data_IF_306272202829
#
_entry.id   IF_306272202829
#
_cell.length_a   1.000
_cell.length_b   1.000
_cell.length_c   1.000
_cell.angle_alpha   90.00
_cell.angle_beta   90.00
_cell.angle_gamma   90.00
#
_symmetry.space_group_name_H-M   'P 1'
#
loop_
_entity.id
_entity.type
_entity.pdbx_description
1 polymer ?
#
# COMPACT_ATOMS: atom_id res chain seq x y z
N UNK A 1 -21.27 0.52 -14.16
CA UNK A 1 -21.86 1.64 -12.84
C UNK A 1 -21.39 3.22 -13.17
N UNK A 2 -22.06 4.42 -12.45
CA UNK A 2 -22.01 5.34 -12.38
C UNK A 2 -21.44 6.35 -11.11
N UNK A 3 -21.25 7.15 -10.68
CA UNK A 3 -20.55 7.89 -9.40
C UNK A 3 -22.23 8.33 -8.51
N UNK A 4 -23.22 8.60 -9.33
CA UNK A 4 -24.19 8.56 -8.91
C UNK A 4 -25.05 7.57 -8.14
N UNK A 5 -24.31 6.12 -8.90
CA UNK A 5 -24.70 5.09 -8.36
C UNK A 5 -23.95 4.73 -7.01
N UNK A 6 -22.66 4.62 -7.15
CA UNK A 6 -21.92 5.03 -6.03
C UNK A 6 -22.49 5.42 -4.67
N UNK A 7 -22.57 6.84 -4.90
CA UNK A 7 -23.25 7.71 -3.93
C UNK A 7 -24.16 7.29 -3.09
N UNK A 8 -25.59 6.98 -4.20
CA UNK A 8 -26.88 6.57 -3.77
C UNK A 8 -26.83 5.34 -3.07
N UNK A 9 -26.27 4.20 -3.58
CA UNK A 9 -25.94 3.06 -2.33
C UNK A 9 -25.69 2.91 -1.17
N UNK A 10 -26.93 2.06 -0.08
CA UNK A 10 -26.67 2.54 1.06
C UNK A 10 -26.48 0.93 1.57
N UNK A 11 -26.33 0.46 3.01
CA UNK A 11 -25.93 -0.85 3.48
C UNK A 11 -27.52 -1.58 3.40
N UNK A 12 -27.17 -2.73 3.47
CA UNK A 12 -28.15 -3.71 3.74
C UNK A 12 -28.37 -4.44 4.77
N UNK A 13 -29.01 -5.62 4.79
CA UNK A 13 -28.85 -6.63 6.03
C UNK A 13 -27.85 -7.56 6.00
N UNK A 14 -27.12 -7.25 4.83
CA UNK A 14 -25.50 -7.96 4.56
C UNK A 14 -24.73 -7.49 3.73
N UNK A 15 -23.41 -7.52 3.55
CA UNK A 15 -22.59 -7.29 2.79
C UNK A 15 -22.92 -7.64 1.27
N UNK A 16 -23.31 -6.21 0.06
CA UNK A 16 -23.41 -6.40 -1.31
C UNK A 16 -22.41 -6.36 -2.05
N UNK A 17 -22.12 -6.46 -3.57
CA UNK A 17 -21.19 -5.93 -4.45
C UNK A 17 -21.61 -5.28 -5.77
N UNK A 18 -22.18 -4.06 -6.22
CA UNK A 18 -22.17 -3.57 -7.43
C UNK A 18 -20.57 -3.91 -7.99
N UNK A 19 -21.71 -4.24 -9.52
CA UNK A 19 -20.22 -4.48 -10.29
C UNK A 19 -20.45 -3.49 -11.02
N UNK A 20 -19.23 -3.41 -11.70
CA UNK A 20 -18.49 -2.17 -12.56
C UNK A 20 -18.23 -2.98 -13.89
N UNK A 21 -16.81 -2.76 -14.14
CA UNK A 21 -16.44 -3.58 -15.34
C UNK A 21 -14.95 -4.39 -14.86
N UNK A 22 -14.91 -5.45 -15.77
CA UNK A 22 -13.16 -6.47 -15.42
C UNK A 22 -12.88 -7.03 -13.92
N UNK A 23 -14.03 -7.21 -13.40
CA UNK A 23 -13.82 -7.57 -12.36
C UNK A 23 -13.72 -6.48 -11.15
N UNK A 24 -13.75 -5.49 -11.37
CA UNK A 24 -13.58 -4.30 -10.31
C UNK A 24 -15.54 -4.51 -9.76
N UNK A 25 -15.44 -4.12 -8.63
CA UNK A 25 -17.23 -3.88 -7.44
C UNK A 25 -16.50 -2.90 -6.46
N UNK A 26 -17.80 -2.55 -6.20
CA UNK A 26 -18.28 -1.59 -5.00
C UNK A 26 -18.50 -2.18 -4.56
N UNK A 27 -17.84 -2.79 -3.10
CA UNK A 27 -18.36 -3.57 -1.93
C UNK A 27 -19.29 -2.54 -0.69
N UNK A 28 -20.46 -2.98 -0.57
CA UNK A 28 -21.33 -2.37 0.35
C UNK A 28 -21.27 -3.41 1.60
N UNK A 29 -20.66 -2.17 2.90
CA UNK A 29 -20.67 -3.05 4.38
C UNK A 29 -22.13 -2.52 4.80
N UNK A 30 -22.03 -3.48 6.12
CA UNK A 30 -23.51 -3.01 6.90
C UNK A 30 -22.83 -1.59 7.59
N UNK A 31 -21.81 -1.12 7.90
CA UNK A 31 -21.32 -0.01 8.33
C UNK A 31 -21.46 1.26 7.33
N UNK A 32 -21.46 0.90 6.43
CA UNK A 32 -21.98 2.44 5.72
C UNK A 32 -20.37 2.48 4.36
N UNK A 33 -19.69 1.63 4.94
CA UNK A 33 -18.47 1.65 4.41
C UNK A 33 -18.14 1.63 2.90
N UNK A 34 -17.97 1.68 1.70
CA UNK A 34 -17.77 1.25 0.51
C UNK A 34 -16.25 1.17 0.18
N UNK A 35 -16.24 0.34 -0.29
CA UNK A 35 -14.93 -0.63 -0.43
C UNK A 35 -14.89 -0.78 -2.17
N UNK A 36 -13.95 -0.23 -2.82
CA UNK A 36 -13.62 -1.17 -4.24
C UNK A 36 -12.93 -2.24 -4.06
N UNK A 37 -13.12 -3.29 -4.61
CA UNK A 37 -12.82 -4.68 -4.69
C UNK A 37 -12.28 -4.95 -6.18
N UNK A 38 -11.25 -5.60 -6.66
CA UNK A 38 -10.95 -6.42 -7.94
C UNK A 38 -11.31 -7.90 -7.60
N UNK A 39 -11.90 -8.66 -8.19
CA UNK A 39 -11.90 -9.82 -8.03
C UNK A 39 -11.07 -10.31 -9.00
N UNK A 40 -10.09 -11.28 -8.82
CA UNK A 40 -9.40 -12.54 -9.61
C UNK A 40 -9.89 -13.98 -9.17
N UNK A 41 -9.20 -14.66 -10.08
CA UNK A 41 -8.21 -16.45 -10.10
C UNK A 41 -7.31 -16.43 -10.20
N UNK A 42 -6.80 -17.30 -9.41
CA UNK A 42 -4.99 -17.64 -9.99
C UNK A 42 -5.19 -19.08 -9.03
N UNK A 43 -4.78 -20.00 -9.74
CA UNK A 43 -5.01 -21.42 -9.48
C UNK A 43 -6.33 -22.11 -9.08
N UNK A 44 -7.05 -21.79 -9.93
CA UNK A 44 -8.49 -21.96 -9.94
C UNK A 44 -9.29 -21.01 -8.57
N UNK A 45 -8.63 -20.84 -7.58
CA UNK A 45 -9.13 -19.59 -6.70
C UNK A 45 -9.89 -18.58 -6.95
N UNK A 46 -11.04 -18.55 -6.54
CA UNK A 46 -11.32 -16.30 -6.45
C UNK A 46 -10.90 -15.75 -5.45
N UNK A 47 -10.01 -15.31 -5.43
CA UNK A 47 -9.72 -13.98 -4.57
C UNK A 47 -10.35 -12.40 -4.86
N UNK A 48 -9.72 -11.53 -3.47
CA UNK A 48 -10.28 -10.72 -3.88
C UNK A 48 -8.72 -9.62 -3.48
N UNK A 49 -8.74 -8.28 -4.33
CA UNK A 49 -7.84 -7.41 -4.01
C UNK A 49 -8.66 -6.34 -3.61
N UNK A 50 -8.29 -5.17 -2.84
CA UNK A 50 -8.48 -4.26 -1.98
C UNK A 50 -8.10 -2.96 -3.31
N UNK A 51 -8.65 -2.34 -3.70
CA UNK A 51 -8.36 -1.11 -4.19
C UNK A 51 -7.99 0.53 -3.59
N UNK A 52 -9.14 0.58 -2.50
CA UNK A 52 -9.22 1.70 -1.56
C UNK A 52 -11.02 1.62 -1.23
N UNK A 53 -10.76 3.02 -0.38
CA UNK A 53 -12.45 3.23 0.17
C UNK A 53 -13.26 4.36 -1.23
N UNK A 54 -14.45 4.52 -0.85
CA UNK A 54 -15.22 5.57 -1.74
C UNK A 54 -15.56 6.47 -0.65
N UNK A 55 -15.05 7.56 -0.41
CA UNK A 55 -15.40 8.39 -1.86
C UNK A 55 -13.48 8.77 -2.06
N UNK A 56 -12.71 8.33 -0.99
CA UNK A 56 -11.05 8.67 -1.19
C UNK A 56 -10.46 8.66 -2.29
N UNK A 57 -11.00 7.13 -2.91
CA UNK A 57 -10.53 6.66 -4.14
C UNK A 57 -12.04 6.79 -5.13
N UNK A 58 -11.97 7.61 -6.01
CA UNK A 58 -13.10 7.71 -7.06
C UNK A 58 -13.17 6.58 -8.01
N UNK A 59 -14.21 6.41 -8.86
CA UNK A 59 -14.65 5.27 -9.70
C UNK A 59 -13.22 5.41 -10.45
N UNK A 60 -12.99 6.65 -10.80
CA UNK A 60 -12.02 6.77 -12.24
C UNK A 60 -10.70 6.03 -11.59
N UNK A 61 -10.11 6.46 -10.65
CA UNK A 61 -8.74 5.93 -9.82
C UNK A 61 -9.04 4.54 -9.69
N UNK A 62 -10.57 3.81 -9.24
CA UNK A 62 -10.46 2.63 -9.15
C UNK A 62 -10.34 1.72 -10.51
N UNK A 63 -10.80 2.57 -11.58
CA UNK A 63 -10.80 1.64 -13.09
C UNK A 63 -9.76 1.95 -13.20
N UNK A 64 -8.62 2.68 -13.06
CA UNK A 64 -7.17 2.97 -13.45
C UNK A 64 -6.33 1.82 -12.80
N UNK A 65 -6.60 1.82 -11.35
CA UNK A 65 -5.87 0.88 -10.42
C UNK A 65 -6.39 -0.48 -10.79
N UNK A 66 -7.63 -0.87 -11.05
CA UNK A 66 -7.73 -1.97 -11.76
C UNK A 66 -7.36 -2.81 -13.14
N UNK A 67 -6.73 -1.96 -13.47
CA UNK A 67 -5.98 -2.06 -15.20
C UNK A 67 -4.71 -2.76 -15.17
N UNK A 68 -4.33 -2.30 -13.59
CA UNK A 68 -2.75 -2.79 -13.23
C UNK A 68 -2.78 -4.65 -12.81
N UNK A 69 -3.72 -4.79 -12.27
CA UNK A 69 -4.16 -5.71 -11.13
C UNK A 69 -3.80 -7.35 -12.13
N UNK A 70 -4.66 -7.46 -13.54
CA UNK A 70 -4.64 -8.51 -13.82
C UNK A 70 -3.18 -9.01 -14.49
N UNK A 71 -2.11 -7.81 -14.68
CA UNK A 71 -0.98 -8.20 -15.46
C UNK A 71 -0.30 -9.39 -14.16
N UNK A 72 -0.27 -9.17 -12.58
CA UNK A 72 0.03 -9.89 -11.90
C UNK A 72 -0.05 -11.20 -11.95
N UNK A 73 -1.53 -11.40 -12.23
CA UNK A 73 -2.19 -12.77 -12.04
C UNK A 73 -1.98 -13.34 -13.64
N UNK A 74 -1.66 -12.87 -14.55
CA UNK A 74 -0.89 -13.49 -15.28
C UNK A 74 0.37 -14.53 -15.49
N UNK A 75 1.63 -13.68 -14.93
CA UNK A 75 2.28 -13.59 -14.32
C UNK A 75 2.38 -15.03 -13.41
N UNK A 76 1.13 -15.38 -12.95
CA UNK A 76 1.04 -16.38 -11.57
C UNK A 76 1.02 -15.46 -10.42
N UNK A 77 1.36 -14.06 -9.99
CA UNK A 77 1.56 -13.43 -9.43
C UNK A 77 -0.06 -13.52 -8.32
N UNK A 78 0.17 -13.59 -7.04
CA UNK A 78 -0.79 -13.23 -6.46
C UNK A 78 -1.06 -11.65 -5.80
N UNK A 79 -1.53 -10.95 -6.32
CA UNK A 79 -1.59 -9.25 -6.20
C UNK A 79 -1.86 -8.70 -5.05
N UNK A 80 -2.13 -9.50 -3.77
CA UNK A 80 -2.51 -8.73 -2.73
C UNK A 80 -1.39 -9.40 -1.95
N UNK A 81 -0.97 -10.61 -2.19
CA UNK A 81 0.87 -10.82 -1.40
C UNK A 81 2.02 -10.02 -1.98
N UNK A 82 1.66 -9.70 -3.36
CA UNK A 82 2.55 -8.63 -4.11
C UNK A 82 2.82 -7.11 -3.31
N UNK A 83 0.95 -6.66 -3.08
CA UNK A 83 1.33 -5.58 -2.23
C UNK A 83 1.75 -5.06 -0.79
N UNK A 84 1.87 -6.45 -0.02
CA UNK A 84 2.32 -6.38 1.25
C UNK A 84 3.29 -6.68 0.93
N UNK A 85 4.45 -7.64 -0.21
CA UNK A 85 5.99 -7.61 -0.13
C UNK A 85 6.75 -5.83 -0.88
N UNK A 86 5.84 -5.42 -1.29
CA UNK A 86 6.69 -3.75 -2.14
C UNK A 86 5.98 -2.84 -1.18
N UNK A 87 5.11 -2.98 0.32
CA UNK A 87 5.09 -2.38 1.27
C UNK A 87 5.80 -2.49 2.51
N UNK A 88 6.49 -4.15 2.38
CA UNK A 88 7.89 -4.33 3.88
C UNK A 88 8.89 -3.46 3.02
N UNK A 89 9.28 -3.78 1.56
CA UNK A 89 10.45 -3.88 0.94
C UNK A 89 10.30 -1.89 0.97
N UNK A 90 9.25 -1.26 0.99
CA UNK A 90 9.46 0.28 1.06
C UNK A 90 9.67 0.64 2.63
N UNK A 91 8.85 -0.07 3.11
CA UNK A 91 9.19 -0.01 4.48
C UNK A 91 10.74 0.02 5.41
N UNK A 92 11.68 -0.98 4.87
CA UNK A 92 12.79 -1.37 4.63
C UNK A 92 13.75 -0.92 4.03
N UNK A 93 13.46 -0.24 2.83
CA UNK A 93 14.48 0.48 2.14
C UNK A 93 14.74 2.04 2.74
N UNK A 94 13.02 2.23 3.44
CA UNK A 94 13.44 3.72 4.31
C UNK A 94 14.23 3.30 5.85
N UNK A 95 14.11 2.37 6.40
CA UNK A 95 14.81 1.57 7.72
C UNK A 95 16.44 1.72 7.19
N UNK A 96 16.63 1.20 6.53
CA UNK A 96 17.85 0.91 5.80
C UNK A 96 18.88 2.17 5.05
N UNK A 97 18.71 3.15 5.44
CA UNK A 97 19.03 4.12 5.18
C UNK A 97 20.57 4.64 5.90
N UNK A 98 21.50 5.01 5.07
CA UNK A 98 22.80 4.87 5.66
C UNK A 98 22.83 5.59 6.84
N UNK A 99 22.16 6.94 7.16
CA UNK A 99 21.77 7.67 7.99
C UNK A 99 22.10 6.97 9.28
N UNK A 100 20.07 5.86 9.15
CA UNK A 100 19.69 5.02 10.12
C UNK A 100 20.87 4.12 10.20
N UNK A 101 21.33 3.40 10.00
CA UNK A 101 22.29 2.61 10.17
C UNK A 101 23.33 3.01 11.17
N UNK A 102 24.24 4.60 10.28
CA UNK A 102 25.21 5.02 11.12
C UNK A 102 24.82 5.59 12.24
N UNK A 103 23.51 5.91 13.02
CA UNK A 103 22.39 6.21 13.98
C UNK A 103 22.72 5.13 14.82
N UNK A 104 22.52 3.81 14.40
CA UNK A 104 22.78 2.84 15.16
C UNK A 104 23.68 2.11 15.54
N UNK A 105 24.57 2.06 14.25
CA UNK A 105 26.02 2.13 14.88
C UNK A 105 26.75 2.82 15.80
N UNK A 106 26.85 3.90 15.69
CA UNK A 106 26.99 4.64 16.91
C UNK A 106 26.39 4.92 18.17
N UNK A 107 25.46 4.24 18.21
CA UNK A 107 24.75 3.83 20.01
C UNK A 107 25.18 2.26 20.25
N UNK A 108 25.48 1.48 19.15
CA UNK A 108 25.86 0.35 19.62
C UNK A 108 26.98 0.14 20.43
N UNK A 109 27.65 1.15 20.60
CA UNK A 109 29.13 1.16 21.62
C UNK A 109 28.69 2.76 22.57
N UNK A 110 29.46 2.17 23.99
CA UNK A 110 29.59 3.66 24.45
C UNK A 110 31.09 3.87 23.94
N UNK A 111 30.89 5.02 23.36
CA UNK A 111 32.04 6.10 22.88
C UNK A 111 32.39 7.11 23.83
N UNK A 112 33.89 7.39 23.44
CA UNK A 112 34.04 8.93 24.52
C UNK A 112 32.95 10.19 23.93
N UNK A 113 32.59 10.81 24.53
CA UNK A 113 32.16 11.91 24.24
C UNK A 113 32.54 12.60 23.14
N UNK A 114 33.64 13.09 23.06
CA UNK A 114 34.58 14.06 22.33
C UNK A 114 34.58 13.04 20.87
N UNK A 115 34.90 11.72 20.54
CA UNK A 115 34.96 10.47 19.79
C UNK A 115 33.74 10.68 19.58
N UNK A 116 32.32 10.20 20.14
CA UNK A 116 31.02 10.31 19.63
C UNK A 116 30.50 11.59 18.76
N UNK A 117 30.80 12.69 19.11
CA UNK A 117 30.24 13.78 18.72
C UNK A 117 31.11 14.18 17.39
N UNK A 118 32.65 13.64 17.41
CA UNK A 118 32.99 13.97 16.07
C UNK A 118 32.83 13.18 14.91
N UNK A 119 32.17 12.24 14.86
CA UNK A 119 31.57 11.53 14.35
C UNK A 119 30.01 11.25 14.14
N UNK A 120 29.12 12.03 14.57
CA UNK A 120 27.87 12.56 14.38
C UNK A 120 28.38 14.10 13.74
N UNK A 121 29.01 15.19 13.68
CA UNK A 121 29.47 16.01 13.38
C UNK A 121 29.75 15.78 11.57
N UNK A 122 30.74 14.24 11.88
CA UNK A 122 30.63 14.07 10.16
C UNK A 122 29.44 13.37 9.51
N UNK A 123 28.86 12.29 10.03
CA UNK A 123 27.52 11.96 9.88
C UNK A 123 26.50 12.90 9.32
N UNK A 124 26.21 14.28 10.11
CA UNK A 124 26.18 15.60 9.54
C UNK A 124 26.04 16.14 8.63
N UNK A 125 27.55 16.72 8.39
CA UNK A 125 27.96 16.84 7.29
C UNK A 125 27.72 16.04 6.01
N UNK A 126 28.39 14.65 5.85
CA UNK A 126 28.33 14.33 4.33
C UNK A 126 26.90 13.74 4.53
N UNK A 127 26.23 13.23 5.11
CA UNK A 127 25.01 12.37 4.91
C UNK A 127 23.54 13.25 4.94
N UNK A 128 23.67 14.09 6.00
CA UNK A 128 22.43 15.24 6.33
C UNK A 128 22.87 16.41 5.35
N UNK A 129 23.85 16.88 5.28
CA UNK A 129 23.95 18.38 4.28
C UNK A 129 24.11 18.45 3.13
N UNK A 130 24.19 16.60 2.49
CA UNK A 130 24.38 16.91 1.17
C UNK A 130 23.13 16.56 -0.01
N UNK A 131 22.37 16.61 0.23
CA UNK A 131 20.62 16.97 -0.54
C UNK A 131 20.82 18.19 -0.59
#
# INVERSE_FOLDING_TARGET
MTDAQCRASKPREGIYRLNDYKGLYLEIKLNGIKAWRYRFKLNDKASWLALGDYPSVTLGEARAKCEAAPKLVREGINPVQNRQIERIKREQDSANTFETIAKEWLALKEWEEVTKKRRLDMLERVVLLGK
#
